data_IF_131044791377
#
_entry.id   IF_131044791377
#
_cell.length_a   1.000
_cell.length_b   1.000
_cell.length_c   1.000
_cell.angle_alpha   90.00
_cell.angle_beta   90.00
_cell.angle_gamma   90.00
#
_symmetry.space_group_name_H-M   'P 1'
#
loop_
_entity.id
_entity.type
_entity.pdbx_description
1 polymer ?
#
# COMPACT_ATOMS: atom_id res chain seq x y z
N UNK A 1 -11.65 -4.60 1.99
CA UNK A 1 -10.92 -4.14 0.66
C UNK A 1 -9.60 -4.89 -0.18
N UNK A 2 -9.58 -4.81 -1.39
CA UNK A 2 -8.73 -5.42 -2.05
C UNK A 2 -7.62 -4.28 -2.81
N UNK A 3 -6.58 -4.96 -2.52
CA UNK A 3 -5.79 -3.86 -2.87
C UNK A 3 -4.69 -4.11 -4.15
N UNK A 4 -4.70 -3.81 -5.08
CA UNK A 4 -3.71 -4.59 -6.39
C UNK A 4 -2.31 -3.59 -6.61
N UNK A 5 -1.98 -4.44 -6.24
CA UNK A 5 -0.15 -3.82 -6.13
C UNK A 5 0.11 -2.94 -7.30
N UNK A 6 1.39 -1.87 -7.02
CA UNK A 6 1.74 -0.99 -8.35
C UNK A 6 2.41 -2.03 -9.63
N UNK A 7 2.70 -3.14 -9.54
CA UNK A 7 3.03 -3.92 -10.75
C UNK A 7 1.59 -4.90 -11.40
N UNK A 8 0.84 -4.83 -10.74
CA UNK A 8 -0.79 -5.13 -10.89
C UNK A 8 -0.22 -6.75 -11.40
N UNK A 9 0.36 -7.40 -10.86
CA UNK A 9 0.44 -8.81 -10.34
C UNK A 9 0.12 -9.60 -9.32
N UNK A 10 -0.35 -8.95 -8.11
CA UNK A 10 -0.78 -9.22 -6.63
C UNK A 10 -1.78 -8.42 -6.23
N UNK A 11 -2.84 -9.14 -5.70
CA UNK A 11 -3.96 -8.61 -5.10
C UNK A 11 -3.81 -9.08 -3.69
N UNK A 12 -3.84 -8.22 -2.53
CA UNK A 12 -4.05 -8.30 -1.28
C UNK A 12 -5.17 -7.95 -0.68
N UNK A 13 -5.79 -9.11 -0.04
CA UNK A 13 -7.12 -9.11 0.51
C UNK A 13 -7.30 -8.86 1.69
N UNK A 14 -6.48 -9.47 2.83
CA UNK A 14 -6.35 -9.39 4.41
C UNK A 14 -5.29 -8.77 4.82
N UNK A 15 -5.45 -7.79 5.50
CA UNK A 15 -4.22 -7.41 6.11
C UNK A 15 -4.17 -6.46 7.24
N UNK A 16 -2.91 -6.44 8.19
CA UNK A 16 -3.66 -5.93 9.74
C UNK A 16 -2.55 -4.25 9.53
N UNK A 17 -2.22 -4.03 8.99
CA UNK A 17 -1.43 -3.05 8.65
C UNK A 17 -0.62 -2.41 6.98
N UNK A 18 -0.76 -1.36 6.85
CA UNK A 18 -0.03 -0.86 5.80
C UNK A 18 0.85 0.21 6.40
N UNK A 19 2.12 -0.47 6.15
CA UNK A 19 3.41 0.43 6.10
C UNK A 19 3.75 1.16 5.31
N UNK A 20 5.06 2.41 5.51
CA UNK A 20 6.01 2.87 4.26
C UNK A 20 7.31 2.85 5.16
N UNK A 21 8.24 1.78 4.53
CA UNK A 21 9.42 1.82 5.05
C UNK A 21 10.24 2.36 3.38
N UNK A 22 11.91 2.96 3.96
CA UNK A 22 12.61 3.31 3.33
C UNK A 22 13.59 2.35 2.49
N UNK A 23 14.10 1.99 1.34
CA UNK A 23 15.00 1.07 0.89
C UNK A 23 15.85 1.80 -0.43
N UNK A 24 17.23 2.02 0.59
CA UNK A 24 18.15 2.65 -0.49
C UNK A 24 17.67 4.08 -0.54
N UNK A 25 17.24 4.37 -1.89
CA UNK A 25 16.60 5.84 -1.75
C UNK A 25 15.30 6.16 -2.50
N UNK A 26 14.90 4.82 -1.96
CA UNK A 26 13.33 4.84 -2.54
C UNK A 26 12.06 4.22 -1.48
N UNK A 27 10.81 4.67 -1.39
CA UNK A 27 10.06 4.58 -0.34
C UNK A 27 9.37 3.74 -0.78
N UNK A 28 8.87 2.60 0.10
CA UNK A 28 7.57 1.43 -0.08
C UNK A 28 6.39 1.56 0.64
N UNK A 29 5.77 1.13 0.20
CA UNK A 29 4.48 0.48 1.01
C UNK A 29 4.52 -0.65 0.61
N UNK A 30 3.94 -1.56 2.21
CA UNK A 30 3.48 -2.76 2.23
C UNK A 30 2.71 -3.11 2.82
N UNK A 31 1.96 -4.47 2.81
CA UNK A 31 0.47 -4.89 3.54
C UNK A 31 1.27 -6.02 4.72
N UNK A 32 0.92 -5.61 5.73
CA UNK A 32 1.44 -6.68 6.94
C UNK A 32 -0.28 -7.59 7.07
N UNK A 33 0.33 -9.20 7.44
CA UNK A 33 -0.71 -9.33 7.59
C UNK A 33 -0.73 -10.91 8.29
N UNK A 34 -1.12 -11.66 8.83
CA UNK A 34 -0.37 -12.53 9.75
C UNK A 34 -0.11 -13.56 9.03
N UNK A 35 1.48 -13.82 9.52
CA UNK A 35 2.41 -14.59 8.87
C UNK A 35 2.98 -14.07 7.66
N UNK A 36 3.28 -12.75 7.66
CA UNK A 36 3.72 -12.14 6.18
C UNK A 36 3.62 -10.86 5.80
N UNK A 37 4.10 -10.42 4.87
CA UNK A 37 4.14 -9.17 4.43
C UNK A 37 4.32 -8.94 3.44
N UNK A 38 3.40 -8.22 2.40
CA UNK A 38 3.82 -7.83 0.30
C UNK A 38 3.73 -7.10 0.33
N UNK A 39 4.55 -6.65 -0.70
CA UNK A 39 5.08 -5.32 -1.26
C UNK A 39 4.03 -5.01 -2.46
N UNK A 40 3.73 -3.71 -2.12
CA UNK A 40 2.56 -2.55 -2.81
C UNK A 40 2.63 -1.82 -3.59
N UNK A 41 3.77 -1.07 -3.11
CA UNK A 41 4.49 -0.55 -4.27
C UNK A 41 5.75 0.58 -3.77
N UNK A 42 6.56 1.54 -4.52
CA UNK A 42 7.60 2.06 -4.70
C UNK A 42 7.56 3.32 -5.38
N UNK A 43 7.90 4.32 -4.26
CA UNK A 43 7.75 5.92 -4.76
C UNK A 43 9.13 6.72 -4.16
N UNK A 44 9.50 7.52 -4.90
CA UNK A 44 10.54 8.02 -4.73
C UNK A 44 10.96 9.36 -3.84
N UNK A 45 9.73 9.42 -2.74
CA UNK A 45 10.12 9.81 -1.38
C UNK A 45 9.32 10.00 -0.81
N UNK A 46 9.42 9.90 0.77
CA UNK A 46 8.47 9.80 1.90
C UNK A 46 7.03 10.62 1.22
N UNK A 47 7.36 12.12 1.24
CA UNK A 47 6.08 12.62 0.52
C UNK A 47 5.13 12.04 -0.42
N UNK A 48 5.45 11.54 -1.33
CA UNK A 48 4.79 10.62 -2.50
C UNK A 48 4.46 9.09 -1.94
N UNK A 49 5.08 8.49 -1.28
CA UNK A 49 4.06 7.17 -0.31
C UNK A 49 3.46 7.32 0.73
N UNK A 50 3.55 8.59 1.68
CA UNK A 50 2.83 9.27 2.36
C UNK A 50 1.64 9.44 1.97
N UNK A 51 1.27 10.39 0.83
CA UNK A 51 0.05 10.74 0.19
C UNK A 51 -0.91 9.79 -0.69
N UNK A 52 0.22 8.48 -1.02
CA UNK A 52 -0.91 7.34 -1.36
C UNK A 52 -1.42 6.77 -0.19
N UNK A 53 -0.78 6.82 1.19
CA UNK A 53 -0.78 6.44 2.19
C UNK A 53 -2.01 6.60 3.09
N UNK A 54 -2.52 8.42 2.43
CA UNK A 54 -3.16 9.10 3.03
C UNK A 54 -4.61 9.27 2.28
N UNK A 55 -4.63 8.40 0.46
CA UNK A 55 -5.54 8.30 -0.45
C UNK A 55 -5.96 6.89 0.04
N UNK A 56 -5.20 5.98 0.22
CA UNK A 56 -5.75 4.94 1.03
C UNK A 56 -6.35 5.15 2.13
N UNK A 57 -6.11 5.48 3.02
CA UNK A 57 -6.70 5.78 4.37
C UNK A 57 -8.49 6.48 4.18
N UNK A 58 -8.58 7.48 2.72
CA UNK A 58 -9.19 7.87 2.85
C UNK A 58 -10.65 6.74 2.15
N UNK A 59 -9.80 6.06 1.29
CA UNK A 59 -10.36 5.00 0.41
C UNK A 59 -11.14 3.82 1.67
N UNK A 60 -10.73 3.74 2.46
CA UNK A 60 -11.06 2.99 4.03
C UNK A 60 -12.20 3.67 4.15
N UNK A 61 -12.24 4.99 4.54
CA UNK A 61 -13.02 5.63 5.35
C UNK A 61 -13.97 5.53 4.54
N UNK A 62 -14.36 6.05 3.45
CA UNK A 62 -15.57 5.46 2.24
C UNK A 62 -15.95 4.35 2.17
N UNK A 63 -15.32 3.30 2.50
CA UNK A 63 -15.93 1.59 2.37
C UNK A 63 -15.75 1.66 1.15
N UNK A 64 -14.92 1.90 0.28
CA UNK A 64 -14.56 1.37 -0.88
C UNK A 64 -14.05 -0.30 -1.36
N UNK A 65 -14.37 -0.98 -1.93
CA UNK A 65 -14.39 -2.51 -2.19
C UNK A 65 -12.79 -2.47 -2.94
N UNK A 66 -12.01 -1.57 -3.24
CA UNK A 66 -10.75 -1.64 -3.99
C UNK A 66 -9.86 -0.87 -4.13
N UNK A 67 -8.99 -0.71 -4.51
CA UNK A 67 -7.76 0.19 -4.55
C UNK A 67 -6.72 -0.32 -5.45
N UNK A 68 -6.51 0.58 -6.30
CA UNK A 68 -5.32 0.23 -7.20
C UNK A 68 -4.36 1.18 -6.53
N UNK A 69 -2.71 0.69 -6.90
CA UNK A 69 -2.26 1.51 -5.91
C UNK A 69 -1.14 2.52 -7.11
N UNK A 70 -1.20 3.17 -6.88
CA UNK A 70 -0.79 4.10 -8.21
C UNK A 70 1.07 4.07 -8.59
#
# INVERSE_FOLDING_TARGET
>A
MYILNQEKNCIVKEFISINIYREGVFFNLSAVYNGGEEWLGEYPSYDRAYEVLQDMFKAMSRKEHTYEMP
#
